data_IF_725198716443
#
_entry.id   IF_725198716443
#
_cell.length_a   1.000
_cell.length_b   1.000
_cell.length_c   1.000
_cell.angle_alpha   90.00
_cell.angle_beta   90.00
_cell.angle_gamma   90.00
#
_symmetry.space_group_name_H-M   'P 1'
#
loop_
_entity.id
_entity.type
_entity.pdbx_description
1 polymer ?
#
# COMPACT_ATOMS: atom_id res chain seq x y z
N UNK A 1 -52.72 -43.51 -48.25
CA UNK A 1 -51.38 -42.84 -48.05
C UNK A 1 -52.16 -41.29 -48.06
N UNK A 2 -51.82 -40.64 -47.37
CA UNK A 2 -52.11 -38.87 -47.24
C UNK A 2 -50.91 -38.52 -46.54
N UNK A 3 -50.55 -37.06 -47.27
CA UNK A 3 -49.13 -36.45 -46.46
C UNK A 3 -49.06 -35.85 -45.35
N UNK A 4 -48.10 -36.31 -45.04
CA UNK A 4 -47.45 -34.91 -43.78
C UNK A 4 -47.97 -33.83 -44.23
N UNK A 5 -47.95 -32.63 -43.18
CA UNK A 5 -47.75 -31.43 -43.51
C UNK A 5 -46.52 -31.00 -43.18
N UNK A 6 -46.09 -29.92 -44.00
CA UNK A 6 -44.61 -29.29 -44.08
C UNK A 6 -44.64 -28.65 -43.49
N UNK A 7 -43.98 -28.17 -42.64
CA UNK A 7 -43.60 -27.08 -41.16
C UNK A 7 -43.50 -26.23 -41.49
N UNK A 8 -44.09 -24.86 -41.55
CA UNK A 8 -43.27 -23.47 -42.92
C UNK A 8 -42.39 -22.95 -41.35
N UNK A 9 -41.50 -22.96 -41.87
CA UNK A 9 -40.07 -22.30 -41.30
C UNK A 9 -40.26 -20.90 -41.13
N UNK A 10 -40.98 -19.49 -40.03
CA UNK A 10 -40.84 -18.65 -40.55
C UNK A 10 -39.00 -17.63 -40.28
N UNK A 11 -38.71 -17.71 -41.10
CA UNK A 11 -37.04 -16.86 -41.20
C UNK A 11 -37.56 -15.47 -40.23
N UNK A 12 -36.98 -15.60 -39.19
CA UNK A 12 -36.46 -14.05 -38.56
C UNK A 12 -35.88 -13.39 -39.08
N UNK A 13 -35.67 -12.58 -40.43
CA UNK A 13 -34.50 -11.79 -40.48
C UNK A 13 -34.13 -11.30 -39.31
N UNK A 14 -33.20 -11.68 -38.99
CA UNK A 14 -32.04 -10.67 -38.17
C UNK A 14 -32.01 -9.07 -38.87
N UNK A 15 -32.19 -7.81 -38.77
CA UNK A 15 -31.70 -7.02 -39.66
C UNK A 15 -29.57 -6.45 -38.90
N UNK A 16 -29.60 -6.52 -40.13
CA UNK A 16 -28.20 -6.36 -40.00
C UNK A 16 -28.31 -4.60 -39.00
N UNK A 17 -26.81 -4.67 -38.29
CA UNK A 17 -26.72 -2.93 -37.71
C UNK A 17 -26.67 -2.10 -38.74
N UNK A 18 -27.22 -1.25 -39.08
CA UNK A 18 -26.86 0.47 -40.05
C UNK A 18 -25.71 0.94 -39.51
N UNK A 19 -24.71 1.54 -40.68
CA UNK A 19 -23.55 2.34 -40.47
C UNK A 19 -23.38 3.80 -39.51
N UNK A 20 -24.65 4.07 -39.71
CA UNK A 20 -25.14 5.20 -39.25
C UNK A 20 -25.59 4.99 -37.28
N UNK A 21 -26.14 3.36 -36.90
CA UNK A 21 -26.59 3.16 -35.54
C UNK A 21 -25.05 2.57 -35.01
N UNK A 22 -24.46 2.34 -36.07
CA UNK A 22 -22.56 1.93 -35.35
C UNK A 22 -21.76 3.36 -35.03
N UNK A 23 -21.95 4.29 -35.80
CA UNK A 23 -21.65 5.27 -35.59
C UNK A 23 -21.39 6.21 -34.77
N UNK A 24 -23.20 6.15 -34.04
CA UNK A 24 -23.79 6.73 -33.16
C UNK A 24 -23.39 5.58 -31.56
N UNK A 25 -23.31 4.29 -31.82
CA UNK A 25 -22.77 3.61 -30.26
C UNK A 25 -21.34 3.79 -30.37
N UNK A 26 -20.02 4.05 -30.85
CA UNK A 26 -19.08 4.29 -30.97
C UNK A 26 -18.85 5.28 -30.00
N UNK A 27 -19.51 6.42 -30.31
CA UNK A 27 -19.72 7.81 -29.94
C UNK A 27 -19.69 7.86 -28.68
N UNK A 28 -20.93 6.98 -28.13
CA UNK A 28 -21.62 7.12 -26.77
C UNK A 28 -20.48 6.13 -26.14
N UNK A 29 -20.52 5.00 -26.54
CA UNK A 29 -19.27 4.42 -25.84
C UNK A 29 -18.10 4.94 -25.46
N UNK A 30 -17.65 5.69 -26.54
CA UNK A 30 -16.10 6.73 -26.28
C UNK A 30 -16.41 7.62 -25.51
N UNK A 31 -17.60 8.14 -25.24
CA UNK A 31 -17.68 9.22 -24.19
C UNK A 31 -17.52 8.74 -22.91
N UNK A 32 -18.48 7.67 -22.73
CA UNK A 32 -18.64 7.21 -21.52
C UNK A 32 -17.84 6.23 -21.01
N UNK A 33 -16.84 5.59 -21.69
CA UNK A 33 -15.43 5.25 -21.38
C UNK A 33 -14.46 6.22 -21.04
N UNK A 34 -14.34 7.97 -21.01
CA UNK A 34 -13.65 8.71 -20.67
C UNK A 34 -14.09 9.12 -19.52
N UNK A 35 -14.69 8.93 -18.92
CA UNK A 35 -15.50 9.01 -17.84
C UNK A 35 -15.17 8.31 -16.83
N UNK A 36 -15.35 7.19 -17.39
CA UNK A 36 -14.97 5.66 -16.30
C UNK A 36 -13.70 5.80 -15.69
N UNK A 37 -12.53 5.78 -16.98
CA UNK A 37 -10.94 5.83 -16.90
C UNK A 37 -10.86 7.08 -15.50
N UNK A 38 -11.34 8.31 -15.63
CA UNK A 38 -11.16 9.22 -14.83
C UNK A 38 -11.29 9.00 -13.47
N UNK A 39 -12.82 8.27 -13.12
CA UNK A 39 -12.79 8.24 -11.83
C UNK A 39 -12.34 7.08 -10.86
N UNK A 40 -11.96 6.14 -11.79
CA UNK A 40 -10.81 5.00 -11.34
C UNK A 40 -9.19 5.59 -10.96
N UNK A 41 -9.16 6.55 -11.93
CA UNK A 41 -7.59 7.03 -11.17
C UNK A 41 -7.40 7.66 -9.60
N UNK A 42 -8.58 8.84 -9.57
CA UNK A 42 -8.92 9.60 -8.72
C UNK A 42 -9.08 8.44 -7.29
N UNK A 43 -9.72 7.48 -7.52
CA UNK A 43 -10.70 6.39 -6.50
C UNK A 43 -9.01 5.99 -6.19
N UNK A 44 -8.38 5.75 -6.77
CA UNK A 44 -7.27 4.92 -7.00
C UNK A 44 -5.73 5.13 -6.18
N UNK A 45 -5.71 6.64 -5.98
CA UNK A 45 -4.65 7.32 -5.36
C UNK A 45 -5.38 7.64 -4.20
N UNK A 46 -6.67 8.03 -4.05
CA UNK A 46 -7.12 8.52 -2.44
C UNK A 46 -6.94 7.57 -1.50
N UNK A 47 -7.24 5.80 -2.26
CA UNK A 47 -7.03 4.72 -1.32
C UNK A 47 -5.37 4.61 -1.07
N UNK A 48 -4.87 5.17 -1.94
CA UNK A 48 -2.97 4.53 -1.75
C UNK A 48 -2.77 5.45 -0.27
N UNK A 49 -3.39 6.90 -0.78
CA UNK A 49 -3.26 7.98 0.16
C UNK A 49 -3.75 7.24 1.68
N UNK A 50 -4.72 6.67 1.71
CA UNK A 50 -5.07 6.43 2.67
C UNK A 50 -4.48 5.06 3.46
N UNK A 51 -3.89 3.79 2.26
CA UNK A 51 -3.17 3.04 2.79
C UNK A 51 -2.12 3.76 2.94
N UNK A 52 -1.18 4.26 2.61
CA UNK A 52 0.04 5.35 3.00
C UNK A 52 0.45 5.54 4.55
N UNK A 53 -0.59 6.20 4.87
CA UNK A 53 -1.22 7.18 6.53
C UNK A 53 -1.56 5.58 7.27
N UNK A 54 -2.22 4.55 6.95
CA UNK A 54 -2.22 3.35 8.02
C UNK A 54 -1.43 2.71 8.39
N UNK A 55 -0.12 2.54 7.05
CA UNK A 55 1.24 1.71 6.84
C UNK A 55 2.08 2.66 7.88
N UNK A 56 1.93 4.16 7.88
CA UNK A 56 2.82 4.78 8.47
C UNK A 56 2.35 4.54 10.17
N UNK A 57 0.76 4.48 10.68
CA UNK A 57 0.50 4.55 11.86
C UNK A 57 1.05 2.98 12.27
N UNK A 58 0.38 1.91 11.31
CA UNK A 58 1.05 0.80 11.74
C UNK A 58 2.22 0.77 11.98
N UNK A 59 3.62 1.06 11.43
CA UNK A 59 4.65 1.51 11.94
C UNK A 59 5.03 2.25 12.71
N UNK A 60 4.71 3.36 12.89
CA UNK A 60 4.78 3.80 14.15
C UNK A 60 3.97 3.28 15.73
N UNK A 61 2.93 2.63 15.74
CA UNK A 61 2.47 1.66 16.71
C UNK A 61 3.75 0.71 17.46
N UNK A 62 3.76 -0.24 16.31
CA UNK A 62 5.07 -1.43 15.82
C UNK A 62 5.79 -0.55 16.85
N UNK A 63 6.75 0.72 16.34
CA UNK A 63 7.97 1.37 17.14
C UNK A 63 7.60 2.26 18.30
N UNK A 64 6.43 2.38 18.96
CA UNK A 64 6.06 2.65 20.20
C UNK A 64 6.30 1.18 20.80
N UNK A 65 5.78 -0.03 20.37
CA UNK A 65 5.81 -0.90 20.91
C UNK A 65 6.95 -1.48 21.17
N UNK A 66 7.67 -1.58 20.53
CA UNK A 66 9.40 -2.25 20.47
C UNK A 66 10.17 -1.38 21.57
N UNK A 67 9.47 -0.11 21.64
CA UNK A 67 10.88 1.16 22.50
C UNK A 67 10.55 0.74 23.62
N UNK A 68 8.73 0.32 24.04
CA UNK A 68 8.20 -0.50 25.50
C UNK A 68 8.56 -1.90 25.68
N UNK A 69 8.69 -2.50 24.38
CA UNK A 69 9.46 -3.70 24.94
C UNK A 69 10.98 -3.81 25.47
N UNK A 70 11.56 -3.10 24.71
CA UNK A 70 13.09 -3.45 24.66
C UNK A 70 13.46 -2.82 25.90
N UNK A 71 12.60 -1.80 26.48
CA UNK A 71 13.08 -0.83 28.22
C UNK A 71 12.97 -1.87 28.98
N UNK A 72 11.89 -2.96 28.79
CA UNK A 72 12.07 -3.81 29.65
C UNK A 72 12.67 -5.20 29.85
N UNK A 73 13.66 -5.05 28.68
CA UNK A 73 15.17 -5.99 28.45
C UNK A 73 15.96 -5.63 28.92
N UNK A 74 16.67 -6.50 29.55
CA UNK A 74 17.93 -6.08 30.56
C UNK A 74 19.02 -6.11 29.43
N UNK A 75 20.32 -5.57 30.32
CA UNK A 75 21.37 -4.88 29.34
C UNK A 75 22.68 -6.21 29.59
N UNK A 76 23.18 -6.77 28.82
CA UNK A 76 24.14 -7.54 28.87
C UNK A 76 23.40 -8.52 29.97
N UNK A 77 24.91 -8.82 30.88
CA UNK A 77 24.66 -9.65 32.27
C UNK A 77 24.35 -9.11 33.28
N UNK A 78 23.64 -7.70 33.22
CA UNK A 78 23.38 -6.94 34.66
C UNK A 78 21.92 -7.21 34.61
N UNK A 79 21.38 -7.08 35.80
CA UNK A 79 20.24 -7.34 36.83
C UNK A 79 19.34 -5.78 36.17
N UNK A 80 19.60 -5.33 35.47
CA UNK A 80 19.02 -3.70 35.19
C UNK A 80 18.67 -3.44 33.86
N UNK A 81 16.89 -3.12 33.43
CA UNK A 81 16.04 -3.19 32.43
C UNK A 81 17.14 -2.02 31.66
N UNK A 82 16.95 -1.91 30.40
CA UNK A 82 17.78 -1.13 29.68
C UNK A 82 17.02 0.66 29.59
N UNK A 83 18.11 1.09 29.71
CA UNK A 83 17.43 2.72 30.14
C UNK A 83 17.11 3.15 28.48
N UNK A 84 16.18 4.14 28.10
CA UNK A 84 15.90 5.00 26.80
C UNK A 84 17.35 5.60 26.51
N UNK A 85 18.34 5.62 27.48
CA UNK A 85 19.23 6.65 26.65
C UNK A 85 20.09 5.67 25.54
N UNK A 86 20.14 4.00 25.95
CA UNK A 86 20.49 2.83 25.21
C UNK A 86 19.89 2.64 24.26
N UNK A 87 18.40 2.36 24.49
CA UNK A 87 17.80 1.67 22.97
C UNK A 87 17.96 3.00 22.53
N UNK A 88 17.43 4.09 22.45
CA UNK A 88 17.95 5.47 21.25
C UNK A 88 19.10 5.45 20.87
N UNK A 89 20.58 4.61 21.41
CA UNK A 89 21.49 4.91 20.80
C UNK A 89 21.92 3.58 19.97
N UNK A 90 21.05 2.14 20.21
CA UNK A 90 20.90 0.98 19.60
C UNK A 90 20.13 1.92 18.06
N UNK A 91 18.69 2.18 18.23
CA UNK A 91 18.17 2.53 17.44
C UNK A 91 18.79 3.64 16.51
N UNK A 92 19.46 4.59 16.77
CA UNK A 92 20.58 5.66 16.12
C UNK A 92 21.64 4.35 15.01
N UNK A 93 22.03 3.56 15.82
CA UNK A 93 23.03 2.50 15.05
C UNK A 93 22.52 1.78 13.99
N UNK A 94 21.53 2.04 13.84
CA UNK A 94 21.09 1.53 12.36
C UNK A 94 20.95 2.72 12.03
N UNK A 95 21.59 2.87 11.19
CA UNK A 95 22.04 3.88 10.04
C UNK A 95 20.92 4.36 9.09
N UNK A 96 20.19 3.40 8.96
CA UNK A 96 19.16 3.32 7.72
C UNK A 96 18.09 2.80 8.12
N UNK A 97 17.10 3.56 7.33
CA UNK A 97 15.02 3.38 7.44
C UNK A 97 14.91 2.00 7.37
N UNK A 98 15.67 1.05 6.31
CA UNK A 98 16.09 -0.09 6.14
C UNK A 98 15.73 -1.17 7.70
N UNK A 99 17.55 -0.93 8.26
CA UNK A 99 17.86 -1.32 9.32
C UNK A 99 16.96 -1.16 10.04
N UNK A 100 16.31 0.11 10.65
CA UNK A 100 15.32 0.77 11.86
C UNK A 100 14.04 -0.52 11.87
N UNK A 101 13.35 -0.64 10.78
CA UNK A 101 12.73 -1.30 10.29
C UNK A 101 13.09 -2.87 10.59
N UNK A 102 14.00 -3.26 10.40
CA UNK A 102 14.38 -4.57 10.98
C UNK A 102 14.49 -4.64 12.56
N UNK A 103 14.37 -3.56 13.46
CA UNK A 103 14.04 -3.98 14.65
C UNK A 103 12.75 -3.86 15.41
N UNK A 104 11.99 -3.44 14.12
CA UNK A 104 10.40 -3.27 15.15
C UNK A 104 10.01 -4.69 14.13
N UNK A 105 10.54 -5.41 13.53
CA UNK A 105 9.67 -6.90 12.49
C UNK A 105 9.15 -7.43 13.55
N UNK A 106 9.29 -8.00 14.68
CA UNK A 106 8.93 -8.71 15.68
C UNK A 106 7.50 -8.25 16.31
N UNK A 107 7.37 -7.11 16.08
CA UNK A 107 6.18 -6.15 16.20
C UNK A 107 5.11 -5.65 14.72
N UNK A 108 5.88 -6.29 14.25
CA UNK A 108 4.71 -6.31 12.33
C UNK A 108 4.38 -7.80 12.50
N UNK A 109 3.37 -7.65 11.46
CA UNK A 109 3.06 -9.09 10.84
C UNK A 109 4.17 -9.44 9.59
N UNK A 110 4.52 -10.62 9.54
CA UNK A 110 5.23 -11.09 9.17
C UNK A 110 4.78 -11.08 7.54
N UNK A 111 3.95 -11.33 6.98
CA UNK A 111 3.64 -11.10 5.40
C UNK A 111 4.17 -9.46 5.07
N UNK A 112 3.32 -8.61 6.19
CA UNK A 112 3.04 -7.31 6.14
C UNK A 112 4.86 -6.63 5.79
N UNK A 113 5.83 -7.01 6.71
CA UNK A 113 7.13 -7.04 7.25
C UNK A 113 7.88 -7.09 5.58
N UNK A 114 7.57 -8.64 5.48
CA UNK A 114 8.31 -9.11 4.28
C UNK A 114 7.45 -8.00 2.87
N UNK A 115 6.33 -7.92 2.74
CA UNK A 115 6.09 -7.09 1.97
C UNK A 115 6.39 -5.34 1.31
N UNK A 116 7.00 -4.97 2.72
CA UNK A 116 7.26 -3.49 2.99
C UNK A 116 9.05 -3.83 2.92
N UNK A 117 9.70 -5.12 3.03
CA UNK A 117 11.24 -5.03 3.21
C UNK A 117 11.70 -5.77 1.60
N UNK A 118 11.00 -6.16 0.86
CA UNK A 118 11.08 -6.45 -0.92
C UNK A 118 10.61 -5.54 -1.15
N UNK A 119 9.58 -4.47 -1.12
CA UNK A 119 9.68 -3.04 -1.92
C UNK A 119 10.15 -1.95 -1.39
N UNK A 120 11.26 -2.68 -0.52
CA UNK A 120 12.48 -1.27 -0.17
C UNK A 120 13.54 -1.26 -1.05
N UNK A 121 14.20 -1.09 -2.40
CA UNK A 121 15.10 -0.73 -2.91
C UNK A 121 16.21 -0.32 -2.36
N UNK A 122 15.97 0.73 -1.75
CA UNK A 122 16.93 1.93 -1.17
C UNK A 122 16.81 2.26 0.54
N UNK A 123 18.17 1.49 1.25
CA UNK A 123 17.95 1.42 2.64
C UNK A 123 17.44 2.79 3.39
N UNK A 124 17.74 3.74 3.22
CA UNK A 124 17.55 5.49 3.35
C UNK A 124 15.64 4.93 3.04
N UNK A 125 15.04 4.81 2.31
CA UNK A 125 13.47 4.86 1.78
C UNK A 125 12.72 3.84 1.87
N UNK A 126 11.68 3.88 2.87
CA UNK A 126 10.66 2.93 3.13
C UNK A 126 9.67 2.89 2.03
N UNK A 127 9.81 1.81 0.75
CA UNK A 127 8.44 1.98 -0.06
C UNK A 127 7.60 0.81 -0.11
N UNK A 128 6.64 0.85 -0.56
CA UNK A 128 5.43 0.43 -0.80
C UNK A 128 4.75 0.26 -2.20
N UNK A 129 3.69 -0.24 -2.54
CA UNK A 129 3.13 -0.19 -4.01
C UNK A 129 1.85 1.29 -4.09
N UNK A 130 1.41 0.86 -2.44
CA UNK A 130 0.75 2.77 -2.17
C UNK A 130 1.62 3.41 -2.47
N UNK A 131 2.66 3.21 -1.93
CA UNK A 131 3.43 4.80 -1.57
C UNK A 131 4.22 4.86 -3.10
N UNK A 132 4.28 4.25 -3.93
CA UNK A 132 4.94 4.30 -5.59
C UNK A 132 4.15 4.99 -5.97
N UNK A 133 2.51 4.69 -5.75
CA UNK A 133 1.58 5.45 -6.48
C UNK A 133 1.37 6.67 -6.23
N UNK A 134 1.45 7.21 -5.18
CA UNK A 134 1.70 8.43 -4.42
C UNK A 134 2.81 9.13 -4.52
N UNK A 135 3.84 8.71 -5.27
CA UNK A 135 5.17 9.56 -5.17
C UNK A 135 5.86 9.84 -3.90
N UNK A 136 5.47 9.00 -2.77
CA UNK A 136 5.75 8.74 -1.52
C UNK A 136 6.45 8.20 -0.72
N UNK A 137 7.30 8.05 0.12
CA UNK A 137 7.88 7.11 0.88
C UNK A 137 8.06 7.45 2.66
N UNK A 138 8.28 6.32 3.19
CA UNK A 138 8.06 6.40 4.99
C UNK A 138 9.98 6.55 5.24
N UNK A 139 10.29 7.08 5.82
CA UNK A 139 11.36 7.77 6.84
C UNK A 139 11.35 7.47 8.29
N UNK A 140 12.24 5.99 9.27
CA UNK A 140 12.78 6.74 10.34
C UNK A 140 13.84 7.36 10.36
N UNK A 141 13.82 8.63 10.71
CA UNK A 141 14.54 9.67 10.97
C UNK A 141 15.46 9.42 12.69
N UNK A 142 16.38 9.51 12.81
CA UNK A 142 16.81 9.71 14.19
C UNK A 142 16.29 10.04 15.11
N UNK A 143 16.53 9.74 16.17
CA UNK A 143 15.68 9.94 17.07
C UNK A 143 16.56 10.80 18.59
N UNK A 144 16.28 11.51 18.40
CA UNK A 144 16.59 13.03 19.02
C UNK A 144 15.89 13.20 20.52
N UNK A 145 16.71 13.51 21.67
CA UNK A 145 16.25 13.56 22.86
C UNK A 145 14.99 14.34 23.10
N UNK A 146 14.86 15.47 22.29
CA UNK A 146 13.81 16.14 22.58
C UNK A 146 12.74 15.42 22.18
N UNK A 147 12.14 15.19 21.34
CA UNK A 147 11.23 14.14 20.58
C UNK A 147 10.40 13.29 21.54
N UNK A 148 11.07 12.58 23.16
CA UNK A 148 10.63 11.66 23.92
C UNK A 148 10.79 10.36 22.95
N UNK A 149 10.14 9.95 21.94
CA UNK A 149 9.55 9.04 21.46
C UNK A 149 10.02 8.85 19.69
N UNK A 150 10.79 8.32 19.38
CA UNK A 150 10.83 7.82 17.67
C UNK A 150 9.87 8.28 16.75
N UNK A 151 10.33 8.72 15.60
CA UNK A 151 8.99 9.46 15.10
C UNK A 151 8.63 8.81 13.42
N UNK A 152 7.75 8.54 13.08
CA UNK A 152 7.76 7.44 11.82
C UNK A 152 7.26 9.10 10.78
N UNK A 153 7.78 9.56 9.73
CA UNK A 153 7.85 10.26 8.70
C UNK A 153 7.53 9.68 7.77
N UNK A 154 6.26 10.27 6.67
CA UNK A 154 5.73 10.38 5.66
C UNK A 154 6.00 11.17 4.40
N UNK A 155 6.84 11.03 3.45
CA UNK A 155 7.63 11.95 2.96
C UNK A 155 7.38 11.83 1.01
N UNK A 156 7.38 13.12 0.38
CA UNK A 156 7.20 12.71 -1.07
C UNK A 156 8.42 12.54 -1.34
N UNK A 157 8.55 11.68 -2.48
CA UNK A 157 9.98 11.65 -3.58
C UNK A 157 10.40 12.74 -4.29
#
# INVERSE_FOLDING_TARGET
MHACPCARRDRASVSGFTFVEALVTIAILGIMASILIGAFSSVSTDASRTIARQQQAAIQSALNAWVNGDSNRMVGTSTKPKTIEEIRTAYNAALTSKARLALISGYLDADTFTHINDSTLNSGKIKSDALNIIKSYIMLPDWTTTDGYPKVQLKTD
#
